data_IF_722076818998
#
_entry.id   IF_722076818998
#
_cell.length_a   1.000
_cell.length_b   1.000
_cell.length_c   1.000
_cell.angle_alpha   90.00
_cell.angle_beta   90.00
_cell.angle_gamma   90.00
#
_symmetry.space_group_name_H-M   'P 1'
#
loop_
_entity.id
_entity.type
_entity.pdbx_description
1 polymer ?
2 non-polymer ?
3 non-polymer ?
4 water ?
#
# COMPACT_ATOMS: atom_id res chain seq x y z
N UNK A 10 8.03 -22.16 -4.27
CA UNK A 10 6.73 -21.76 -3.66
C UNK A 10 6.72 -20.28 -3.26
N UNK A 11 7.49 -19.90 -2.22
CA UNK A 11 7.76 -18.49 -1.83
C UNK A 11 6.81 -18.01 -0.74
N UNK A 12 5.50 -18.29 -0.88
CA UNK A 12 4.45 -17.70 -0.02
C UNK A 12 3.37 -18.72 0.34
N UNK A 13 2.69 -18.47 1.46
CA UNK A 13 1.42 -19.11 1.85
C UNK A 13 0.42 -17.97 2.08
N UNK A 14 -0.85 -18.21 1.77
CA UNK A 14 -1.97 -17.39 2.23
C UNK A 14 -2.69 -18.17 3.32
N UNK A 15 -2.73 -17.65 4.54
CA UNK A 15 -3.43 -18.33 5.66
C UNK A 15 -4.78 -17.64 5.79
N UNK A 16 -5.85 -18.38 5.56
CA UNK A 16 -7.24 -17.95 5.81
C UNK A 16 -7.38 -17.72 7.31
N UNK A 17 -7.92 -16.57 7.71
CA UNK A 17 -8.12 -16.18 9.13
C UNK A 17 -9.52 -16.58 9.54
N UNK A 18 -9.69 -17.05 10.77
CA UNK A 18 -11.03 -17.21 11.37
C UNK A 18 -11.61 -15.81 11.62
N UNK A 19 -12.90 -15.63 11.32
CA UNK A 19 -13.64 -14.37 11.45
C UNK A 19 -13.90 -14.00 12.92
N UNK A 20 -13.55 -14.87 13.88
CA UNK A 20 -13.72 -14.58 15.33
C UNK A 20 -12.37 -14.16 15.93
N UNK A 21 -11.31 -14.13 15.13
CA UNK A 21 -9.92 -13.79 15.56
C UNK A 21 -9.75 -12.27 15.61
N UNK A 22 -8.91 -11.80 16.54
CA UNK A 22 -8.51 -10.37 16.66
C UNK A 22 -7.92 -9.93 15.33
N UNK A 23 -7.03 -10.75 14.76
CA UNK A 23 -6.30 -10.40 13.52
C UNK A 23 -7.32 -10.12 12.42
N UNK A 24 -8.34 -10.98 12.28
CA UNK A 24 -9.39 -10.80 11.24
C UNK A 24 -10.16 -9.51 11.54
N UNK A 25 -10.55 -9.29 12.81
CA UNK A 25 -11.39 -8.14 13.20
C UNK A 25 -10.66 -6.81 12.90
N UNK A 26 -9.34 -6.74 13.09
CA UNK A 26 -8.57 -5.50 12.77
C UNK A 26 -8.64 -5.22 11.28
N UNK A 27 -8.41 -6.22 10.45
CA UNK A 27 -8.50 -5.97 8.98
C UNK A 27 -9.93 -5.59 8.60
N UNK A 28 -10.91 -6.37 9.08
CA UNK A 28 -12.35 -6.18 8.76
C UNK A 28 -12.77 -4.76 9.15
N UNK A 29 -12.43 -4.35 10.38
CA UNK A 29 -12.76 -2.98 10.88
C UNK A 29 -12.29 -1.93 9.86
N UNK A 30 -11.07 -2.06 9.35
CA UNK A 30 -10.48 -1.03 8.45
C UNK A 30 -11.22 -1.00 7.12
N UNK A 31 -11.60 -2.17 6.61
CA UNK A 31 -12.37 -2.31 5.35
C UNK A 31 -13.77 -1.75 5.53
N UNK A 32 -14.44 -2.24 6.57
CA UNK A 32 -15.86 -1.92 6.90
C UNK A 32 -16.03 -0.43 7.16
N UNK A 33 -14.94 0.25 7.60
CA UNK A 33 -15.01 1.71 7.90
C UNK A 33 -15.59 2.43 6.68
N UNK A 34 -15.16 2.10 5.46
CA UNK A 34 -15.63 2.85 4.29
C UNK A 34 -16.37 1.99 3.27
N UNK A 35 -16.51 0.68 3.48
CA UNK A 35 -17.36 -0.15 2.60
C UNK A 35 -18.34 -0.92 3.47
N UNK A 36 -19.20 -0.22 4.23
CA UNK A 36 -20.09 -0.90 5.17
C UNK A 36 -21.26 -1.61 4.47
N UNK A 37 -21.60 -1.27 3.23
CA UNK A 37 -22.75 -1.87 2.50
C UNK A 37 -22.29 -3.16 1.81
N UNK A 38 -20.99 -3.51 1.85
CA UNK A 38 -20.46 -4.73 1.17
C UNK A 38 -20.26 -5.85 2.19
N UNK A 39 -20.00 -7.09 1.72
CA UNK A 39 -19.90 -8.30 2.57
C UNK A 39 -18.57 -9.02 2.37
N UNK A 40 -17.73 -9.07 3.41
CA UNK A 40 -16.39 -9.73 3.35
C UNK A 40 -16.59 -11.26 3.44
N UNK A 41 -15.99 -12.01 2.51
CA UNK A 41 -16.16 -13.47 2.37
C UNK A 41 -14.89 -14.16 2.88
N UNK A 42 -13.76 -13.49 2.77
CA UNK A 42 -12.50 -14.10 3.26
C UNK A 42 -11.44 -13.02 3.48
N UNK A 43 -10.56 -13.29 4.44
CA UNK A 43 -9.33 -12.48 4.69
C UNK A 43 -8.21 -13.48 4.92
N UNK A 44 -7.17 -13.35 4.09
CA UNK A 44 -5.99 -14.22 4.13
C UNK A 44 -4.80 -13.36 4.56
N UNK A 45 -4.00 -13.88 5.46
CA UNK A 45 -2.66 -13.34 5.79
C UNK A 45 -1.68 -13.90 4.78
N UNK A 46 -0.91 -13.03 4.14
CA UNK A 46 0.17 -13.41 3.18
C UNK A 46 1.47 -13.54 3.95
N UNK A 47 2.10 -14.69 3.78
CA UNK A 47 3.42 -15.02 4.37
C UNK A 47 4.39 -15.23 3.23
N UNK A 48 5.26 -14.25 2.98
CA UNK A 48 6.36 -14.36 1.98
C UNK A 48 7.61 -13.80 2.67
N UNK A 49 8.42 -14.70 3.22
CA UNK A 49 9.61 -14.35 4.01
C UNK A 49 10.60 -13.58 3.15
N UNK A 50 10.63 -13.80 1.83
CA UNK A 50 11.57 -13.11 0.92
C UNK A 50 11.15 -11.65 0.82
N UNK A 51 9.85 -11.38 0.61
CA UNK A 51 9.30 -10.00 0.54
C UNK A 51 9.41 -9.33 1.91
N UNK A 52 9.25 -10.06 2.99
CA UNK A 52 9.32 -9.47 4.35
C UNK A 52 10.77 -9.09 4.70
N UNK A 53 11.73 -9.87 4.27
CA UNK A 53 13.15 -9.62 4.56
C UNK A 53 13.55 -8.29 3.90
N UNK A 54 13.13 -8.08 2.66
CA UNK A 54 13.60 -6.88 1.90
C UNK A 54 12.83 -5.69 2.46
N UNK A 55 11.59 -5.88 2.91
CA UNK A 55 10.80 -4.80 3.54
C UNK A 55 11.50 -4.34 4.83
N UNK A 56 11.90 -5.27 5.67
CA UNK A 56 12.55 -5.00 6.97
C UNK A 56 13.92 -4.36 6.75
N UNK A 57 14.61 -4.73 5.67
CA UNK A 57 15.91 -4.13 5.35
C UNK A 57 15.71 -2.66 4.93
N UNK A 58 14.76 -2.41 4.04
CA UNK A 58 14.35 -1.05 3.64
C UNK A 58 13.98 -0.25 4.88
N UNK A 59 13.16 -0.81 5.75
CA UNK A 59 12.73 -0.14 7.00
C UNK A 59 13.96 0.25 7.84
N UNK A 60 14.96 -0.65 7.98
CA UNK A 60 16.12 -0.36 8.80
C UNK A 60 16.91 0.78 8.19
N UNK A 61 16.99 0.81 6.86
CA UNK A 61 17.70 1.87 6.11
C UNK A 61 16.99 3.22 6.34
N UNK A 62 15.67 3.24 6.31
CA UNK A 62 14.87 4.48 6.52
C UNK A 62 14.97 4.93 7.98
N UNK A 63 15.01 4.00 8.91
CA UNK A 63 15.12 4.27 10.37
C UNK A 63 16.47 4.93 10.68
N UNK A 64 17.56 4.44 10.09
CA UNK A 64 18.88 5.02 10.25
C UNK A 64 18.87 6.46 9.70
N UNK A 65 18.29 6.66 8.52
CA UNK A 65 18.22 7.98 7.82
C UNK A 65 17.31 8.96 8.60
N UNK A 66 16.41 8.45 9.43
CA UNK A 66 15.51 9.22 10.31
C UNK A 66 16.11 9.39 11.72
N UNK A 67 17.43 9.41 11.87
CA UNK A 67 18.06 9.61 13.21
C UNK A 67 17.91 8.39 14.08
N UNK A 68 17.55 7.25 13.50
CA UNK A 68 17.32 6.02 14.30
C UNK A 68 15.91 5.94 14.87
N UNK A 69 15.02 6.86 14.52
CA UNK A 69 13.64 6.89 15.07
C UNK A 69 12.73 6.19 14.07
N UNK A 70 11.56 5.77 14.56
CA UNK A 70 10.61 4.93 13.81
C UNK A 70 10.09 5.74 12.63
N UNK A 71 10.04 5.07 11.50
CA UNK A 71 9.55 5.53 10.19
C UNK A 71 8.02 5.51 10.21
N UNK A 72 7.39 6.46 9.55
CA UNK A 72 5.93 6.46 9.36
C UNK A 72 5.57 5.23 8.49
N UNK A 73 4.75 4.32 9.02
CA UNK A 73 4.37 3.01 8.42
C UNK A 73 2.85 2.91 8.50
N UNK A 74 2.16 2.58 7.40
CA UNK A 74 0.69 2.60 7.32
C UNK A 74 0.18 1.36 6.60
N UNK A 75 -1.02 0.96 6.96
CA UNK A 75 -1.78 -0.10 6.27
C UNK A 75 -2.68 0.59 5.27
N UNK A 76 -2.47 0.32 4.00
CA UNK A 76 -3.16 1.02 2.91
C UNK A 76 -3.68 -0.03 1.91
N UNK A 77 -4.80 0.27 1.29
CA UNK A 77 -5.53 -0.66 0.42
C UNK A 77 -5.00 -0.55 -1.00
N UNK A 78 -5.10 -1.65 -1.74
CA UNK A 78 -4.89 -1.68 -3.21
C UNK A 78 -5.89 -2.68 -3.84
N UNK A 79 -6.84 -2.18 -4.61
CA UNK A 79 -7.80 -3.01 -5.36
C UNK A 79 -7.15 -3.61 -6.60
N UNK A 80 -7.31 -4.92 -6.83
CA UNK A 80 -6.70 -5.67 -7.96
C UNK A 80 -7.75 -6.55 -8.62
N UNK A 81 -7.36 -7.27 -9.67
CA UNK A 81 -8.10 -8.43 -10.23
C UNK A 81 -7.59 -9.67 -9.53
N UNK A 82 -8.47 -10.63 -9.37
CA UNK A 82 -8.18 -11.95 -8.75
C UNK A 82 -6.97 -12.58 -9.45
N UNK A 83 -6.81 -12.33 -10.75
CA UNK A 83 -5.85 -13.11 -11.57
C UNK A 83 -4.40 -12.71 -11.24
N UNK A 84 -4.12 -11.54 -10.65
CA UNK A 84 -2.71 -11.12 -10.29
C UNK A 84 -2.42 -11.35 -8.81
N UNK A 85 -3.40 -11.77 -8.01
CA UNK A 85 -3.25 -11.83 -6.53
C UNK A 85 -2.04 -12.69 -6.21
N UNK A 86 -1.94 -13.87 -6.80
CA UNK A 86 -0.82 -14.79 -6.47
C UNK A 86 0.50 -14.14 -6.93
N UNK A 87 0.52 -13.48 -8.10
CA UNK A 87 1.70 -12.80 -8.64
C UNK A 87 2.20 -11.73 -7.67
N UNK A 88 1.28 -10.94 -7.10
CA UNK A 88 1.65 -9.92 -6.08
C UNK A 88 2.10 -10.62 -4.79
N UNK A 89 1.43 -11.67 -4.31
CA UNK A 89 1.88 -12.37 -3.08
C UNK A 89 3.30 -12.94 -3.26
N UNK A 90 3.70 -13.26 -4.48
CA UNK A 90 5.04 -13.84 -4.70
C UNK A 90 6.05 -12.73 -4.98
N UNK A 91 5.73 -11.75 -5.84
CA UNK A 91 6.68 -10.80 -6.48
C UNK A 91 6.48 -9.37 -5.99
N UNK A 92 5.43 -9.08 -5.24
CA UNK A 92 5.06 -7.72 -4.76
C UNK A 92 4.44 -6.87 -5.88
N UNK A 93 3.94 -5.71 -5.49
CA UNK A 93 3.48 -4.63 -6.38
C UNK A 93 4.66 -4.10 -7.18
N UNK A 94 4.48 -3.96 -8.48
CA UNK A 94 5.45 -3.34 -9.41
C UNK A 94 4.64 -2.53 -10.41
N UNK A 95 4.68 -1.20 -10.29
CA UNK A 95 3.93 -0.28 -11.18
C UNK A 95 4.38 -0.41 -12.64
N UNK A 96 5.56 -0.99 -12.89
CA UNK A 96 6.14 -1.08 -14.26
C UNK A 96 5.40 -2.13 -15.09
N UNK A 97 4.61 -3.00 -14.45
CA UNK A 97 3.75 -3.99 -15.16
C UNK A 97 2.77 -3.20 -16.06
N UNK A 98 2.12 -2.17 -15.53
CA UNK A 98 1.01 -1.46 -16.22
C UNK A 98 1.44 -0.09 -16.75
N UNK A 99 2.30 0.63 -16.03
CA UNK A 99 2.45 2.10 -16.16
C UNK A 99 1.24 2.83 -15.56
N UNK A 100 1.25 4.17 -15.66
CA UNK A 100 0.18 5.10 -15.22
C UNK A 100 -0.10 6.06 -16.38
N UNK A 101 -1.36 6.29 -16.76
CA UNK A 101 -1.74 7.22 -17.87
C UNK A 101 -3.17 7.76 -17.68
N UNK A 104 -2.38 10.79 -12.58
CA UNK A 104 -1.06 10.49 -11.98
C UNK A 104 -0.70 11.52 -10.89
N UNK A 105 0.00 11.04 -9.85
CA UNK A 105 0.74 11.78 -8.79
C UNK A 105 2.21 11.33 -8.79
N UNK A 106 2.67 10.67 -9.87
CA UNK A 106 3.97 9.95 -9.95
C UNK A 106 3.81 8.60 -10.64
N UNK A 107 4.84 8.18 -11.38
CA UNK A 107 4.99 6.81 -11.92
C UNK A 107 5.46 5.91 -10.76
N UNK A 108 4.54 5.54 -9.87
CA UNK A 108 4.78 4.60 -8.76
C UNK A 108 3.56 3.72 -8.58
N UNK A 109 3.61 2.79 -7.64
CA UNK A 109 2.44 2.01 -7.20
C UNK A 109 1.60 2.91 -6.29
N UNK A 110 0.29 2.92 -6.45
CA UNK A 110 -0.66 3.67 -5.61
C UNK A 110 -1.32 2.79 -4.55
N UNK A 111 -1.50 3.36 -3.37
CA UNK A 111 -2.21 2.77 -2.23
C UNK A 111 -3.15 3.82 -1.66
N UNK A 112 -4.30 3.37 -1.16
CA UNK A 112 -5.34 4.29 -0.65
C UNK A 112 -5.56 4.03 0.83
N UNK A 113 -5.76 5.11 1.56
CA UNK A 113 -6.22 5.05 2.95
C UNK A 113 -7.59 4.35 3.03
N UNK A 114 -8.50 4.66 2.09
CA UNK A 114 -9.91 4.22 2.13
C UNK A 114 -10.10 3.04 1.17
N UNK A 115 -10.65 1.94 1.68
CA UNK A 115 -11.04 0.75 0.89
C UNK A 115 -12.02 1.21 -0.16
N UNK A 116 -12.93 2.13 0.19
CA UNK A 116 -13.97 2.60 -0.75
C UNK A 116 -13.32 3.20 -1.99
N UNK A 117 -12.17 3.84 -1.87
CA UNK A 117 -11.44 4.40 -3.02
C UNK A 117 -10.78 3.26 -3.81
N UNK A 118 -10.11 2.32 -3.15
CA UNK A 118 -9.46 1.19 -3.87
C UNK A 118 -10.53 0.33 -4.57
N UNK A 119 -11.78 0.32 -4.10
CA UNK A 119 -12.86 -0.49 -4.72
C UNK A 119 -13.03 -0.20 -6.22
N UNK A 120 -12.87 1.05 -6.67
CA UNK A 120 -12.98 1.44 -8.09
C UNK A 120 -12.00 0.63 -8.94
N UNK A 121 -10.91 0.10 -8.37
CA UNK A 121 -9.87 -0.62 -9.18
C UNK A 121 -9.95 -2.14 -8.95
N UNK A 122 -10.92 -2.65 -8.21
CA UNK A 122 -11.17 -4.09 -8.02
C UNK A 122 -12.14 -4.59 -9.09
N UNK A 123 -11.66 -4.91 -10.29
CA UNK A 123 -12.47 -5.37 -11.45
C UNK A 123 -12.84 -6.86 -11.27
N UNK A 124 -14.04 -7.30 -11.67
CA UNK A 124 -14.45 -8.71 -11.48
C UNK A 124 -15.21 -9.38 -12.65
N UNK A 125 -16.20 -8.73 -13.27
CA UNK A 125 -17.21 -9.44 -14.12
C UNK A 125 -17.93 -10.51 -13.28
N UNK A 126 -17.86 -10.42 -11.97
CA UNK A 126 -18.42 -11.42 -11.02
C UNK A 126 -18.86 -10.64 -9.79
N UNK A 127 -19.42 -11.34 -8.81
CA UNK A 127 -19.95 -10.71 -7.56
C UNK A 127 -18.76 -10.46 -6.64
N UNK A 128 -17.77 -11.36 -6.71
CA UNK A 128 -16.59 -11.40 -5.82
C UNK A 128 -15.54 -10.38 -6.31
N UNK A 129 -15.12 -9.51 -5.40
CA UNK A 129 -14.04 -8.51 -5.61
C UNK A 129 -12.86 -8.83 -4.69
N UNK A 130 -11.66 -8.42 -5.07
CA UNK A 130 -10.46 -8.68 -4.27
C UNK A 130 -9.70 -7.39 -4.05
N UNK A 131 -9.18 -7.23 -2.83
CA UNK A 131 -8.41 -6.03 -2.43
C UNK A 131 -7.30 -6.48 -1.48
N UNK A 132 -6.12 -5.93 -1.68
CA UNK A 132 -5.02 -6.03 -0.70
C UNK A 132 -5.20 -4.98 0.39
N UNK A 133 -4.86 -5.35 1.62
CA UNK A 133 -4.39 -4.37 2.61
C UNK A 133 -2.89 -4.57 2.79
N UNK A 134 -2.09 -3.64 2.25
CA UNK A 134 -0.60 -3.72 2.24
C UNK A 134 0.00 -2.92 3.42
N UNK A 135 1.20 -3.30 3.88
CA UNK A 135 1.97 -2.54 4.88
C UNK A 135 2.93 -1.67 4.08
N UNK A 136 2.89 -0.35 4.28
CA UNK A 136 3.66 0.61 3.46
C UNK A 136 4.52 1.51 4.36
N UNK A 137 5.82 1.58 4.07
CA UNK A 137 6.78 2.52 4.69
C UNK A 137 6.65 3.83 3.91
N UNK A 138 5.66 4.63 4.25
CA UNK A 138 5.43 5.91 3.55
C UNK A 138 6.56 6.89 3.91
N UNK A 139 7.16 6.78 5.10
CA UNK A 139 8.23 7.71 5.59
C UNK A 139 7.73 9.14 5.52
N UNK A 140 8.62 10.08 5.22
CA UNK A 140 8.29 11.52 4.95
C UNK A 140 7.72 11.68 3.53
N UNK A 141 6.61 12.41 3.40
CA UNK A 141 5.93 12.57 2.09
C UNK A 141 5.74 14.07 1.76
N UNK A 142 5.41 14.31 0.50
CA UNK A 142 5.23 15.65 -0.14
C UNK A 142 4.20 15.42 -1.24
N UNK A 143 3.53 16.49 -1.71
CA UNK A 143 2.59 16.40 -2.85
C UNK A 143 3.32 15.82 -4.05
N UNK A 144 2.62 15.02 -4.84
CA UNK A 144 3.18 14.43 -6.06
C UNK A 144 2.87 15.26 -7.28
N UNK A 145 3.28 14.76 -8.44
CA UNK A 145 3.21 15.42 -9.77
C UNK A 145 3.39 14.32 -10.83
N UNK A 146 2.66 14.41 -11.94
CA UNK A 146 2.54 13.34 -12.96
C UNK A 146 3.87 13.08 -13.66
N UNK A 147 4.86 13.95 -13.48
CA UNK A 147 6.21 13.83 -14.12
C UNK A 147 7.12 12.98 -13.23
N UNK A 148 6.95 13.06 -11.90
CA UNK A 148 7.86 12.45 -10.90
C UNK A 148 8.04 10.96 -11.17
N UNK A 149 9.29 10.52 -11.31
CA UNK A 149 9.68 9.09 -11.52
C UNK A 149 10.28 8.55 -10.22
N UNK A 150 10.56 9.44 -9.29
CA UNK A 150 10.99 9.15 -7.91
C UNK A 150 10.55 10.34 -7.08
N UNK A 151 10.63 10.29 -5.74
CA UNK A 151 10.21 11.43 -4.92
C UNK A 151 11.24 12.56 -4.97
N UNK A 152 10.80 13.84 -4.87
CA UNK A 152 11.69 14.98 -5.12
C UNK A 152 12.58 15.25 -3.91
N UNK A 153 13.60 16.10 -4.09
CA UNK A 153 14.52 16.57 -3.02
C UNK A 153 13.71 17.30 -1.93
N UNK A 154 14.16 17.20 -0.67
CA UNK A 154 13.69 18.06 0.45
C UNK A 154 14.39 19.42 0.35
N UNK A 155 13.60 20.48 0.37
CA UNK A 155 14.12 21.86 0.39
C UNK A 155 14.94 22.02 1.67
N UNK A 156 16.08 22.69 1.54
CA UNK A 156 16.97 23.03 2.67
C UNK A 156 17.90 21.89 3.05
N UNK A 157 17.87 20.79 2.29
CA UNK A 157 18.77 19.61 2.48
C UNK A 157 19.56 19.49 1.19
N UNK A 158 20.85 19.17 1.23
CA UNK A 158 21.61 18.99 -0.03
C UNK A 158 21.64 17.50 -0.32
N UNK A 159 21.41 16.64 0.68
CA UNK A 159 21.54 15.18 0.46
C UNK A 159 20.40 14.41 1.12
N UNK A 160 19.14 14.83 0.93
CA UNK A 160 17.94 14.10 1.39
C UNK A 160 16.73 14.36 0.47
N UNK A 161 16.00 13.27 0.19
CA UNK A 161 14.76 13.15 -0.63
C UNK A 161 13.62 12.60 0.21
N UNK A 162 12.40 12.85 -0.25
CA UNK A 162 11.19 12.33 0.41
C UNK A 162 11.17 10.83 0.14
N UNK A 163 10.34 10.11 0.88
CA UNK A 163 10.20 8.64 0.80
C UNK A 163 8.98 8.26 -0.08
N UNK A 164 7.98 9.12 -0.13
CA UNK A 164 6.72 8.87 -0.87
C UNK A 164 6.09 10.18 -1.33
N UNK A 165 5.16 10.09 -2.29
CA UNK A 165 4.31 11.22 -2.70
C UNK A 165 2.86 10.94 -2.32
N UNK A 166 2.09 12.00 -2.08
CA UNK A 166 0.70 11.94 -1.57
C UNK A 166 -0.16 12.94 -2.32
N UNK A 167 -1.44 13.03 -1.92
CA UNK A 167 -2.42 14.03 -2.43
C UNK A 167 -2.37 15.24 -1.50
N UNK A 168 -2.17 15.06 -0.19
CA UNK A 168 -2.18 16.16 0.82
C UNK A 168 -1.32 15.81 2.03
N UNK A 169 -0.46 16.75 2.46
CA UNK A 169 0.50 16.55 3.57
C UNK A 169 -0.25 16.70 4.89
N UNK A 170 -1.12 17.72 5.01
CA UNK A 170 -1.97 17.96 6.21
C UNK A 170 -3.02 16.87 6.35
N UNK A 171 -3.28 16.06 5.31
CA UNK A 171 -4.49 15.20 5.25
C UNK A 171 -4.41 14.14 4.14
N UNK A 172 -3.36 13.30 4.07
CA UNK A 172 -3.16 12.41 2.92
C UNK A 172 -4.17 11.24 2.86
N UNK A 173 -4.50 10.74 1.65
CA UNK A 173 -5.47 9.64 1.46
C UNK A 173 -5.01 8.75 0.31
N UNK A 174 -4.09 9.25 -0.50
CA UNK A 174 -3.46 8.42 -1.57
C UNK A 174 -1.95 8.55 -1.45
N UNK A 175 -1.24 7.43 -1.56
CA UNK A 175 0.23 7.37 -1.49
C UNK A 175 0.76 6.71 -2.74
N UNK A 176 1.87 7.26 -3.23
CA UNK A 176 2.60 6.73 -4.41
C UNK A 176 3.95 6.26 -3.89
N UNK A 177 4.27 5.02 -4.21
CA UNK A 177 5.51 4.37 -3.72
C UNK A 177 6.33 4.01 -4.96
N UNK A 178 7.61 4.38 -4.98
CA UNK A 178 8.49 4.15 -6.16
C UNK A 178 9.43 2.99 -5.90
N UNK A 179 9.51 2.52 -4.67
CA UNK A 179 10.45 1.43 -4.33
C UNK A 179 9.63 0.26 -3.78
N UNK A 180 9.77 -0.91 -4.39
CA UNK A 180 8.93 -2.08 -4.07
C UNK A 180 9.29 -2.57 -2.68
N UNK A 181 10.51 -2.32 -2.21
CA UNK A 181 10.92 -2.74 -0.85
C UNK A 181 10.18 -1.93 0.22
N UNK A 182 9.47 -0.86 -0.14
CA UNK A 182 8.68 -0.04 0.83
C UNK A 182 7.30 -0.66 1.08
N UNK A 183 6.97 -1.78 0.43
CA UNK A 183 5.62 -2.42 0.52
C UNK A 183 5.76 -3.91 0.83
N UNK A 184 4.90 -4.40 1.70
CA UNK A 184 4.60 -5.82 1.91
C UNK A 184 3.10 -6.02 1.75
N UNK A 185 2.72 -6.98 0.86
CA UNK A 185 1.32 -7.31 0.62
C UNK A 185 0.85 -8.24 1.73
N UNK A 186 0.28 -7.69 2.79
CA UNK A 186 0.11 -8.34 4.10
C UNK A 186 -1.19 -9.13 4.11
N UNK A 187 -2.28 -8.58 3.55
CA UNK A 187 -3.61 -9.24 3.60
C UNK A 187 -4.33 -9.17 2.24
N UNK A 188 -5.05 -10.24 1.91
CA UNK A 188 -5.96 -10.33 0.72
C UNK A 188 -7.39 -10.42 1.25
N UNK A 189 -8.27 -9.53 0.81
CA UNK A 189 -9.67 -9.42 1.26
C UNK A 189 -10.55 -9.81 0.08
N UNK A 190 -11.40 -10.82 0.22
CA UNK A 190 -12.44 -11.10 -0.81
C UNK A 190 -13.80 -10.66 -0.27
N UNK A 191 -14.58 -9.96 -1.08
CA UNK A 191 -15.89 -9.42 -0.66
C UNK A 191 -16.85 -9.41 -1.85
N UNK A 192 -18.14 -9.29 -1.54
CA UNK A 192 -19.22 -9.12 -2.57
C UNK A 192 -19.96 -7.81 -2.30
N UNK A 193 -20.55 -7.24 -3.35
CA UNK A 193 -21.32 -5.98 -3.28
C UNK A 193 -22.82 -6.19 -3.00
N UNK A 194 -23.33 -7.42 -2.83
CA UNK A 194 -24.76 -7.68 -2.50
C UNK A 194 -24.89 -8.54 -1.23
#
# INVERSE_FOLDING_TARGET
SMDSSALPDPGFQKITLSSSSEEYQKVWNLFNRTLPFYFVQKIERVQNLALWEVYQWQKGQMQKQNGGKAVDERQLFHGTSAIVVDGICQHNFDWRVCGVHGTSYGKGSYFARDAAYSHHFSKSDTQTHTMFLARVLVGEFVRGNASFVRPPAKEGWSNAFYDSCVNSVSDPSIFVIFEKHQVYPEYVIQYTTSSKPS
#
